data_IF_803929740664
#
_entry.id   IF_803929740664
#
_cell.length_a   1.000
_cell.length_b   1.000
_cell.length_c   1.000
_cell.angle_alpha   90.00
_cell.angle_beta   90.00
_cell.angle_gamma   90.00
#
_symmetry.space_group_name_H-M   'P 1'
#
loop_
_entity.id
_entity.type
_entity.pdbx_description
1 polymer ?
#
# COMPACT_ATOMS: atom_id res chain seq x y z
N UNK A 1 6.03 43.13 7.89
CA UNK A 1 6.00 44.22 9.15
C UNK A 1 6.94 43.09 9.95
N UNK A 2 7.18 43.81 11.58
CA UNK A 2 7.39 42.86 12.88
C UNK A 2 6.36 42.65 13.98
N UNK A 3 6.29 42.17 14.78
CA UNK A 3 5.79 42.32 16.39
C UNK A 3 6.48 41.82 16.96
N UNK A 4 6.44 42.36 18.37
CA UNK A 4 7.36 42.18 19.57
C UNK A 4 6.43 42.20 20.84
N UNK A 5 6.25 41.18 21.76
CA UNK A 5 5.46 41.08 22.93
C UNK A 5 5.73 39.70 23.78
N UNK A 6 6.98 41.07 24.09
CA UNK A 6 7.69 40.23 25.03
C UNK A 6 7.25 39.48 26.84
N UNK A 7 6.58 39.85 26.83
CA UNK A 7 5.42 39.51 28.15
C UNK A 7 4.19 38.63 27.70
N UNK A 8 4.14 38.38 26.40
CA UNK A 8 3.15 37.33 26.16
C UNK A 8 3.45 35.97 26.89
N UNK A 9 2.33 35.20 27.74
CA UNK A 9 2.54 33.88 27.71
C UNK A 9 1.51 32.85 26.81
N UNK A 10 0.53 33.08 26.62
CA UNK A 10 -0.51 32.47 25.85
C UNK A 10 -0.65 33.03 24.35
N UNK A 11 -0.42 32.95 23.02
CA UNK A 11 -1.28 33.65 22.01
C UNK A 11 -2.85 32.74 21.86
N UNK A 12 -3.69 33.26 22.01
CA UNK A 12 -5.00 32.87 22.03
C UNK A 12 -5.66 32.18 20.60
N UNK A 13 -6.45 31.89 20.59
CA UNK A 13 -7.42 31.23 19.62
C UNK A 13 -7.65 31.90 18.21
N UNK A 14 -6.70 31.99 17.36
CA UNK A 14 -6.97 32.76 16.33
C UNK A 14 -6.37 34.55 16.15
N UNK A 15 -5.36 34.54 17.26
CA UNK A 15 -5.27 35.90 17.24
C UNK A 15 -4.23 36.75 16.99
N UNK A 16 -3.26 35.43 15.86
CA UNK A 16 -2.64 36.80 14.84
C UNK A 16 -3.09 36.04 13.69
N UNK A 17 -4.35 35.22 13.12
CA UNK A 17 -4.88 34.89 11.91
C UNK A 17 -4.87 35.75 10.89
N UNK A 18 -4.61 35.45 9.69
CA UNK A 18 -4.69 36.37 8.60
C UNK A 18 -3.97 37.71 8.64
N UNK A 19 -2.67 37.36 9.24
CA UNK A 19 -1.33 38.57 9.53
C UNK A 19 -0.78 38.22 8.06
N UNK A 20 -1.07 38.24 6.66
CA UNK A 20 -0.89 38.20 5.74
C UNK A 20 0.80 38.64 5.21
N UNK A 21 1.13 40.25 6.05
CA UNK A 21 2.21 40.77 6.12
C UNK A 21 3.26 40.68 7.00
N UNK A 22 2.73 39.88 7.86
CA UNK A 22 3.85 39.83 9.02
C UNK A 22 4.97 38.29 8.82
N UNK A 23 6.02 38.93 8.75
CA UNK A 23 7.21 38.01 8.08
C UNK A 23 8.00 37.80 9.91
N UNK A 24 7.63 38.46 10.65
CA UNK A 24 8.22 37.85 11.60
C UNK A 24 7.69 38.78 13.15
N UNK A 25 7.79 37.57 13.93
CA UNK A 25 7.25 37.89 15.62
C UNK A 25 7.94 37.45 16.53
N UNK A 26 8.60 38.87 17.65
CA UNK A 26 9.37 37.69 18.44
C UNK A 26 8.10 37.94 19.94
N UNK A 27 8.08 36.91 20.76
CA UNK A 27 7.05 36.47 21.42
C UNK A 27 8.02 35.27 22.39
N UNK A 28 8.91 35.61 23.13
CA UNK A 28 10.10 34.78 23.25
C UNK A 28 9.80 33.92 24.92
N UNK A 29 8.49 34.40 25.71
CA UNK A 29 7.78 33.93 26.58
C UNK A 29 6.82 33.26 26.83
N UNK A 30 6.35 33.31 25.49
CA UNK A 30 4.89 32.21 25.06
C UNK A 30 5.00 30.64 25.35
N UNK A 31 4.12 29.95 26.32
CA UNK A 31 4.28 28.54 26.78
C UNK A 31 3.53 27.68 26.09
N UNK A 32 1.91 29.07 25.88
CA UNK A 32 1.23 28.19 24.83
C UNK A 32 0.84 28.83 23.52
N UNK A 33 0.84 27.51 22.48
CA UNK A 33 -0.24 28.80 21.09
C UNK A 33 -1.49 27.93 21.44
N UNK A 34 -3.01 28.74 21.10
CA UNK A 34 -4.15 27.93 20.75
C UNK A 34 -4.19 27.48 19.18
N UNK A 35 -5.79 27.07 19.24
CA UNK A 35 -5.72 27.31 18.07
C UNK A 35 -5.76 28.01 16.82
N UNK A 36 -5.07 27.82 15.85
CA UNK A 36 -5.13 29.04 14.80
C UNK A 36 -4.48 29.94 14.97
N UNK A 37 -3.38 29.68 15.93
CA UNK A 37 -3.34 30.97 16.48
C UNK A 37 -2.49 32.10 15.27
N UNK A 38 -1.55 31.07 14.58
CA UNK A 38 -0.72 31.92 13.32
C UNK A 38 -1.51 31.44 12.07
N UNK A 39 -2.79 30.94 12.26
CA UNK A 39 -3.48 30.21 10.74
C UNK A 39 -3.46 31.26 9.78
N UNK A 40 -2.89 31.34 8.27
CA UNK A 40 -2.72 31.98 7.49
C UNK A 40 -1.65 33.31 7.40
N UNK A 41 -0.67 33.19 8.39
CA UNK A 41 0.61 34.27 8.48
C UNK A 41 1.29 33.88 7.29
N UNK A 42 0.73 34.22 5.91
CA UNK A 42 1.42 33.69 4.72
C UNK A 42 2.58 34.45 4.26
N UNK A 43 2.97 35.39 4.85
CA UNK A 43 4.03 35.96 5.08
C UNK A 43 5.46 35.27 6.03
N UNK A 44 5.00 34.81 7.18
CA UNK A 44 5.82 34.49 8.27
C UNK A 44 6.68 33.57 7.81
N UNK A 45 8.13 33.81 7.68
CA UNK A 45 9.18 33.19 7.58
C UNK A 45 9.40 32.04 8.44
N UNK A 46 9.94 32.41 9.69
CA UNK A 46 10.65 31.31 11.19
C UNK A 46 9.86 31.92 11.91
N UNK A 47 9.59 30.43 13.49
CA UNK A 47 9.40 30.70 14.20
C UNK A 47 10.09 29.99 15.02
N UNK A 48 10.39 30.66 16.59
CA UNK A 48 11.24 30.10 17.54
C UNK A 48 10.06 29.93 18.59
N UNK A 49 9.85 29.23 19.40
CA UNK A 49 9.47 28.98 20.30
C UNK A 49 10.08 28.19 21.90
N UNK A 50 10.56 28.97 22.36
CA UNK A 50 11.86 28.34 23.24
C UNK A 50 10.92 27.52 24.49
N UNK A 51 9.78 28.50 25.09
CA UNK A 51 9.50 27.76 26.34
C UNK A 51 8.08 27.26 26.02
N UNK A 52 7.21 27.23 24.32
CA UNK A 52 6.17 26.73 24.05
C UNK A 52 6.30 25.10 24.31
N UNK A 53 5.35 24.52 24.95
CA UNK A 53 5.26 23.16 25.66
C UNK A 53 3.94 22.82 24.52
N UNK A 54 3.25 23.41 23.94
CA UNK A 54 2.13 22.53 23.66
C UNK A 54 1.72 23.89 22.40
N UNK A 55 1.87 23.47 21.04
CA UNK A 55 1.00 24.21 19.92
C UNK A 55 -0.46 23.45 19.71
N UNK A 56 -1.49 24.22 19.43
CA UNK A 56 -2.92 23.66 19.18
C UNK A 56 -3.03 23.12 17.71
N UNK A 57 -4.14 22.95 17.27
CA UNK A 57 -5.00 22.58 16.14
C UNK A 57 -4.45 23.74 14.94
N UNK A 58 -3.87 23.13 14.11
CA UNK A 58 -4.04 24.14 12.62
C UNK A 58 -3.34 25.74 13.00
N UNK A 59 -2.50 25.15 13.94
CA UNK A 59 -1.74 26.93 14.15
C UNK A 59 -1.31 27.46 13.73
N UNK A 60 -0.52 26.74 12.65
CA UNK A 60 0.48 27.64 11.25
C UNK A 60 -0.33 26.75 9.81
N UNK A 61 -1.25 27.12 10.21
CA UNK A 61 -1.81 26.18 8.38
C UNK A 61 -1.89 27.27 7.84
N UNK A 62 -1.31 27.06 6.62
CA UNK A 62 -1.24 28.02 5.54
C UNK A 62 -0.22 28.97 5.85
N UNK A 63 0.78 28.91 6.29
CA UNK A 63 2.15 30.08 6.63
C UNK A 63 2.64 29.32 5.30
N UNK A 64 2.51 29.76 3.91
CA UNK A 64 3.21 29.51 2.69
C UNK A 64 4.70 29.69 2.73
N UNK A 65 5.06 30.95 4.00
CA UNK A 65 6.34 31.41 3.23
C UNK A 65 7.16 30.66 4.96
N UNK A 66 6.31 29.89 5.31
CA UNK A 66 7.45 29.16 6.42
C UNK A 66 8.27 28.56 6.02
N UNK A 67 9.62 28.61 6.42
CA UNK A 67 10.94 28.01 6.50
C UNK A 67 11.12 27.14 7.32
N UNK A 68 11.49 27.76 8.28
CA UNK A 68 11.80 26.58 9.84
C UNK A 68 10.80 26.90 10.95
N UNK A 69 10.56 26.18 11.93
CA UNK A 69 9.96 25.84 13.32
C UNK A 69 10.88 25.39 14.12
N UNK A 70 11.19 26.03 15.40
CA UNK A 70 11.57 25.46 16.56
C UNK A 70 10.79 25.46 17.50
N UNK A 71 10.54 24.36 18.09
CA UNK A 71 10.00 24.06 19.65
C UNK A 71 10.76 22.76 20.28
N UNK A 72 11.70 23.78 21.06
CA UNK A 72 12.56 22.71 22.07
C UNK A 72 11.76 22.16 23.66
N UNK A 73 10.79 22.89 23.67
CA UNK A 73 10.50 22.19 24.83
C UNK A 73 9.18 21.52 24.54
N UNK A 74 8.36 21.89 23.54
CA UNK A 74 6.88 21.35 22.59
C UNK A 74 7.13 19.91 22.91
N UNK A 75 5.77 19.08 23.79
CA UNK A 75 5.85 17.88 23.72
C UNK A 75 4.37 17.38 22.93
N UNK A 76 3.40 18.44 22.91
CA UNK A 76 2.36 17.87 21.81
C UNK A 76 1.84 18.72 20.55
N UNK A 77 1.82 18.45 19.62
CA UNK A 77 1.14 19.24 18.48
C UNK A 77 -0.21 18.95 18.13
N UNK A 78 -1.16 19.93 18.01
CA UNK A 78 -2.92 19.68 17.66
C UNK A 78 -2.45 18.96 16.13
N UNK A 79 -3.97 19.07 15.47
CA UNK A 79 -3.82 17.97 14.48
C UNK A 79 -3.69 19.03 13.50
N UNK A 80 -2.78 18.86 12.61
CA UNK A 80 -3.17 20.37 11.30
C UNK A 80 -1.69 21.46 11.23
N UNK A 81 -1.31 20.85 12.62
CA UNK A 81 -0.24 22.39 12.78
C UNK A 81 0.24 22.68 11.52
N UNK A 82 1.26 22.24 10.72
CA UNK A 82 1.50 22.71 9.49
C UNK A 82 0.60 22.39 7.70
N UNK A 83 0.07 22.31 7.80
CA UNK A 83 -1.22 22.10 6.74
C UNK A 83 -0.72 23.16 5.75
N UNK A 84 -0.34 23.02 4.43
CA UNK A 84 0.28 23.64 3.41
C UNK A 84 1.35 24.67 4.09
N UNK A 85 2.44 24.11 4.78
CA UNK A 85 3.29 24.85 5.20
C UNK A 85 4.35 24.63 3.98
N UNK A 86 4.11 25.30 2.51
CA UNK A 86 4.98 24.57 1.28
C UNK A 86 6.53 24.95 1.42
N UNK A 87 7.06 25.76 2.21
CA UNK A 87 8.17 26.54 2.04
C UNK A 87 8.90 26.02 3.42
N UNK A 88 8.24 24.62 4.20
CA UNK A 88 9.28 24.20 5.46
C UNK A 88 9.89 23.39 4.76
N UNK A 89 11.33 23.73 5.25
CA UNK A 89 12.79 23.00 5.27
C UNK A 89 13.33 22.25 6.48
N UNK A 90 12.79 22.65 7.77
CA UNK A 90 13.34 22.59 9.19
C UNK A 90 12.69 22.70 10.12
N UNK A 91 12.72 21.73 10.80
CA UNK A 91 11.70 21.35 12.04
C UNK A 91 12.16 20.49 12.94
N UNK A 92 12.26 21.63 13.81
CA UNK A 92 13.40 20.93 15.75
C UNK A 92 11.65 20.58 16.09
N UNK A 93 11.83 19.72 16.72
CA UNK A 93 10.52 19.11 17.81
C UNK A 93 11.02 18.04 18.71
N UNK A 94 12.39 17.99 19.19
CA UNK A 94 13.10 16.96 19.92
C UNK A 94 12.49 16.10 21.16
N UNK A 95 11.67 16.62 21.48
CA UNK A 95 10.86 16.26 22.74
C UNK A 95 9.33 15.53 22.43
N UNK A 96 8.92 15.95 21.38
CA UNK A 96 7.66 15.08 20.16
C UNK A 96 7.69 13.88 20.29
N UNK A 97 6.81 12.72 21.16
CA UNK A 97 6.63 11.66 20.73
C UNK A 97 6.02 11.11 19.92
N UNK A 98 5.21 11.82 19.08
CA UNK A 98 4.15 11.50 17.97
C UNK A 98 3.93 12.81 17.00
N UNK A 99 3.95 12.02 15.73
CA UNK A 99 3.34 12.98 14.83
C UNK A 99 2.14 13.33 14.81
N UNK A 100 1.06 14.18 14.89
CA UNK A 100 -0.61 14.32 14.58
C UNK A 100 -0.85 14.06 13.46
N UNK A 101 -2.21 13.76 13.77
CA UNK A 101 -2.84 14.20 11.99
C UNK A 101 -2.63 15.04 11.30
N UNK A 102 -2.87 14.73 10.02
CA UNK A 102 -2.42 15.72 9.50
C UNK A 102 -1.51 16.54 9.38
N UNK A 103 -0.17 17.09 10.31
CA UNK A 103 0.76 17.57 10.73
C UNK A 103 1.68 18.52 9.73
N UNK A 104 1.89 17.46 8.84
CA UNK A 104 2.27 18.57 7.52
C UNK A 104 1.43 18.23 5.94
N UNK A 105 0.71 17.52 6.58
CA UNK A 105 -0.42 17.94 5.19
C UNK A 105 -0.05 18.53 3.76
N UNK A 106 -0.07 18.08 2.78
CA UNK A 106 0.04 19.35 1.43
C UNK A 106 -0.97 18.84 0.64
N UNK A 107 -2.56 19.48 0.61
CA UNK A 107 -3.65 19.24 0.18
C UNK A 107 -3.44 19.58 -1.32
N UNK A 108 -2.70 20.58 -2.04
CA UNK A 108 -2.59 20.77 -3.56
C UNK A 108 -1.55 20.00 -4.08
N UNK A 109 -0.95 18.86 -3.64
CA UNK A 109 0.14 18.30 -3.78
C UNK A 109 0.33 18.18 -5.96
N UNK A 110 -0.94 18.16 -6.54
CA UNK A 110 -0.57 18.73 -7.58
C UNK A 110 -0.16 19.98 -8.35
N UNK A 111 -0.03 20.40 -7.51
CA UNK A 111 0.07 21.99 -7.72
C UNK A 111 1.36 22.60 -6.75
N UNK A 112 1.26 22.29 -5.40
CA UNK A 112 2.38 22.42 -4.81
C UNK A 112 3.18 22.03 -4.67
N UNK A 113 4.35 22.44 -4.12
CA UNK A 113 6.16 21.82 -4.29
C UNK A 113 5.86 22.09 -2.78
N UNK A 114 5.77 20.24 -1.68
CA UNK A 114 6.49 20.76 -0.39
C UNK A 114 8.17 21.05 -0.40
N UNK A 115 8.59 21.29 0.52
CA UNK A 115 10.15 21.86 0.36
C UNK A 115 11.16 20.61 1.45
N UNK A 116 10.21 20.22 2.37
CA UNK A 116 10.68 19.43 3.62
C UNK A 116 11.25 18.32 2.83
N UNK A 117 12.25 17.92 2.90
CA UNK A 117 13.25 17.00 2.61
C UNK A 117 13.60 15.89 3.76
N UNK A 118 13.68 16.20 4.51
CA UNK A 118 14.26 15.49 5.85
C UNK A 118 13.51 15.68 7.00
N UNK A 119 12.87 15.04 7.89
CA UNK A 119 12.81 15.20 9.25
C UNK A 119 13.67 14.37 10.37
N UNK A 120 13.52 14.67 11.56
CA UNK A 120 14.29 13.98 12.55
C UNK A 120 12.75 13.48 13.50
N UNK A 121 12.25 11.72 13.62
CA UNK A 121 11.82 11.09 13.99
C UNK A 121 12.15 10.22 15.02
N UNK A 122 13.15 10.84 15.68
CA UNK A 122 14.16 9.99 16.68
C UNK A 122 13.73 9.35 18.07
N UNK A 123 12.70 10.33 18.41
CA UNK A 123 11.94 10.47 19.58
C UNK A 123 10.61 9.72 18.90
N UNK A 124 9.84 9.77 17.81
CA UNK A 124 8.53 9.43 17.85
C UNK A 124 7.83 7.73 17.86
N UNK A 125 7.04 7.77 18.39
CA UNK A 125 6.55 6.20 18.45
C UNK A 125 5.41 5.57 17.95
N UNK A 126 4.51 7.20 17.10
CA UNK A 126 3.56 7.02 16.20
C UNK A 126 3.57 8.31 15.41
N UNK A 127 2.91 7.48 14.14
CA UNK A 127 3.09 8.92 13.05
C UNK A 127 0.88 9.08 12.85
N UNK A 128 0.56 10.04 12.79
CA UNK A 128 -0.74 9.71 12.61
C UNK A 128 -1.65 9.72 11.69
N UNK A 129 -2.52 9.66 11.17
CA UNK A 129 -3.47 9.92 10.13
C UNK A 129 -3.36 11.13 8.82
N UNK A 130 -2.15 10.69 7.58
CA UNK A 130 -1.87 11.60 6.81
C UNK A 130 -1.06 12.74 6.99
N UNK A 131 -0.30 12.57 7.73
CA UNK A 131 0.54 12.78 8.72
C UNK A 131 1.54 13.78 7.81
N UNK A 132 2.23 12.78 6.48
CA UNK A 132 2.78 13.67 5.28
C UNK A 132 2.59 13.53 4.34
N UNK A 133 1.12 13.28 4.26
CA UNK A 133 0.41 12.96 3.01
C UNK A 133 0.86 14.17 1.80
N UNK A 134 1.22 13.76 0.70
CA UNK A 134 1.16 14.94 -0.26
C UNK A 134 2.83 15.63 0.10
N UNK A 135 4.26 15.32 0.73
CA UNK A 135 5.27 15.78 1.16
C UNK A 135 6.11 14.97 0.12
N UNK A 136 5.62 15.60 -1.34
CA UNK A 136 6.74 14.77 -2.22
C UNK A 136 8.29 15.31 -2.27
N UNK A 137 8.27 16.05 -1.46
CA UNK A 137 9.99 16.12 -1.87
C UNK A 137 10.82 15.73 -0.37
N UNK A 138 10.09 14.81 0.50
CA UNK A 138 10.57 14.12 1.58
C UNK A 138 11.77 12.97 1.10
N UNK A 139 12.64 13.37 1.42
CA UNK A 139 13.53 12.00 0.83
C UNK A 139 13.78 11.16 1.77
N UNK A 140 14.17 11.47 3.00
CA UNK A 140 14.69 11.26 4.17
C UNK A 140 14.07 11.28 5.54
N UNK A 141 13.72 10.22 6.42
CA UNK A 141 13.19 10.18 7.48
C UNK A 141 14.43 9.59 8.67
N UNK A 142 14.67 10.43 9.77
CA UNK A 142 15.82 10.17 9.71
C UNK A 142 15.12 9.59 11.29
N UNK A 143 16.01 8.44 11.83
CA UNK A 143 15.98 7.40 12.95
C UNK A 143 14.21 7.10 12.76
N UNK A 144 13.77 5.90 12.30
CA UNK A 144 12.64 5.36 12.41
C UNK A 144 12.47 4.57 13.43
N UNK A 145 13.46 4.16 14.11
CA UNK A 145 13.71 2.81 15.12
C UNK A 145 12.30 2.54 16.08
N UNK A 146 12.14 3.67 16.60
CA UNK A 146 11.04 3.80 17.49
C UNK A 146 9.62 3.25 16.91
N UNK A 147 9.31 4.14 16.15
CA UNK A 147 7.70 3.96 15.34
C UNK A 147 7.39 2.65 15.19
N UNK A 148 6.02 2.19 16.07
CA UNK A 148 5.27 1.41 16.00
C UNK A 148 4.13 1.60 15.41
N UNK A 149 3.57 2.62 14.98
CA UNK A 149 2.68 2.59 14.41
C UNK A 149 2.88 3.91 13.31
N UNK A 150 1.44 3.34 12.58
CA UNK A 150 1.82 4.48 11.31
C UNK A 150 0.14 4.30 10.71
N UNK A 151 -0.29 5.89 10.98
CA UNK A 151 -1.84 5.60 10.08
C UNK A 151 -1.80 5.66 8.94
N UNK A 152 -3.32 6.12 8.75
CA UNK A 152 -3.84 6.29 7.11
C UNK A 152 -3.33 7.08 6.59
N UNK A 153 -2.97 6.85 5.14
CA UNK A 153 -2.04 8.03 4.15
C UNK A 153 -1.47 8.66 4.97
N UNK A 154 -0.26 7.97 5.84
CA UNK A 154 0.72 8.83 6.52
C UNK A 154 1.72 9.39 5.97
N UNK A 155 2.20 8.87 4.43
CA UNK A 155 3.33 9.20 3.34
C UNK A 155 2.54 8.94 2.25
N UNK A 156 1.05 8.90 2.27
CA UNK A 156 0.30 8.76 0.69
C UNK A 156 1.04 9.78 -0.40
N UNK A 157 1.52 8.99 -1.38
CA UNK A 157 2.70 10.35 -2.92
C UNK A 157 3.53 10.73 -1.42
N UNK A 158 4.72 10.38 -0.93
CA UNK A 158 5.54 10.75 -0.60
C UNK A 158 6.70 10.12 -1.92
N UNK A 159 6.54 10.71 -3.24
CA UNK A 159 6.84 10.28 -4.28
C UNK A 159 8.81 9.97 -4.22
N UNK A 160 9.63 10.84 -3.38
CA UNK A 160 10.83 10.79 -3.33
C UNK A 160 11.31 10.36 -1.95
N UNK A 161 10.61 9.58 -1.10
CA UNK A 161 11.01 9.04 0.00
C UNK A 161 11.67 7.21 0.00
N UNK A 162 12.99 7.45 0.49
CA UNK A 162 13.72 6.46 -0.41
C UNK A 162 13.67 5.16 0.37
N UNK A 163 13.56 5.44 2.04
CA UNK A 163 13.46 3.94 2.84
C UNK A 163 12.90 4.47 3.81
N UNK A 164 12.19 3.75 5.08
CA UNK A 164 12.41 3.81 6.04
C UNK A 164 12.63 2.47 7.31
N UNK A 165 12.73 2.62 8.06
CA UNK A 165 12.79 1.62 9.21
C UNK A 165 11.85 0.91 9.72
N UNK A 166 11.46 -0.20 9.02
CA UNK A 166 10.23 -0.30 9.48
C UNK A 166 10.25 -2.02 10.55
N UNK A 167 11.70 -1.97 11.51
CA UNK A 167 11.51 -3.09 12.45
C UNK A 167 10.69 -3.24 13.66
N UNK A 168 10.10 -2.07 13.72
CA UNK A 168 9.23 -2.40 14.77
C UNK A 168 7.77 -1.90 14.44
N UNK A 169 7.09 -1.69 13.64
CA UNK A 169 6.16 -0.99 12.90
C UNK A 169 5.59 -2.23 12.98
N UNK A 170 4.30 -2.54 14.00
CA UNK A 170 3.45 -3.67 13.91
C UNK A 170 2.71 -3.66 13.57
N UNK A 171 2.02 -2.46 13.24
CA UNK A 171 0.37 -1.94 12.46
C UNK A 171 0.76 -0.58 11.49
N UNK A 172 -0.33 -0.60 10.82
CA UNK A 172 -0.13 0.46 9.84
C UNK A 172 -1.74 0.39 9.39
N UNK A 173 -2.00 1.95 8.98
CA UNK A 173 -3.50 1.89 8.33
C UNK A 173 -3.28 2.40 6.87
N UNK A 174 -4.45 2.11 6.70
CA UNK A 174 -4.81 1.84 5.16
C UNK A 174 -4.08 3.24 3.96
N UNK A 175 -3.22 2.77 3.16
CA UNK A 175 -2.61 3.69 2.43
C UNK A 175 -1.76 4.14 2.49
N UNK A 176 -0.79 3.40 3.62
CA UNK A 176 0.25 4.26 4.67
C UNK A 176 1.13 4.88 3.59
N UNK A 177 1.72 3.80 3.04
CA UNK A 177 3.48 4.61 1.81
C UNK A 177 2.46 4.14 0.69
N UNK A 178 1.38 4.34 0.11
CA UNK A 178 0.80 4.54 -1.29
C UNK A 178 1.77 5.32 -2.44
N UNK A 179 2.10 4.85 -3.37
CA UNK A 179 2.58 5.35 -4.02
C UNK A 179 4.63 6.25 -3.79
N UNK A 180 5.12 5.38 -2.91
CA UNK A 180 6.10 6.09 -2.01
C UNK A 180 7.10 5.32 -3.76
N UNK A 181 7.25 6.53 -4.61
CA UNK A 181 8.39 5.66 -5.96
C UNK A 181 9.80 5.71 -5.28
N UNK A 182 10.24 6.15 -4.42
CA UNK A 182 11.54 6.48 -4.24
C UNK A 182 11.81 5.03 -3.10
N UNK A 183 11.04 4.35 -2.67
CA UNK A 183 11.48 3.12 -2.04
C UNK A 183 12.27 2.07 -3.15
N UNK A 184 13.51 1.94 -2.72
CA UNK A 184 14.30 1.16 -3.39
C UNK A 184 14.78 0.06 -2.67
N UNK A 185 14.70 -1.29 -3.22
CA UNK A 185 15.17 -2.49 -2.47
C UNK A 185 14.41 -3.01 -1.84
N UNK A 186 15.06 -3.33 -0.23
CA UNK A 186 14.44 -4.51 0.69
C UNK A 186 13.45 -3.98 1.17
N UNK A 187 12.29 -4.04 1.56
CA UNK A 187 11.49 -3.77 2.56
C UNK A 187 11.39 -4.78 3.83
N UNK A 188 12.21 -5.10 4.72
CA UNK A 188 11.87 -5.31 6.13
C UNK A 188 11.13 -5.24 7.20
N UNK A 189 9.84 -5.70 7.61
CA UNK A 189 8.75 -5.60 8.46
C UNK A 189 8.88 -6.91 9.46
N UNK A 190 9.57 -7.25 10.53
CA UNK A 190 9.92 -8.29 11.56
C UNK A 190 9.00 -8.31 12.34
N UNK A 191 8.14 -7.42 12.03
CA UNK A 191 7.25 -7.33 13.71
C UNK A 191 5.98 -6.55 12.90
N UNK A 192 5.58 -6.82 11.65
CA UNK A 192 4.47 -6.34 11.19
C UNK A 192 3.37 -7.47 11.26
N UNK A 193 2.14 -7.13 11.99
CA UNK A 193 0.41 -8.22 12.32
C UNK A 193 -0.33 -7.41 11.47
N UNK A 194 -0.62 -6.35 11.93
CA UNK A 194 -1.61 -5.75 11.05
C UNK A 194 -1.60 -4.68 9.96
N UNK A 195 -1.49 -5.15 8.81
CA UNK A 195 -1.43 -4.16 7.76
C UNK A 195 -2.67 -3.75 7.54
N UNK A 196 -2.44 -2.53 6.97
CA UNK A 196 -3.47 -1.44 6.19
C UNK A 196 -3.88 -2.07 4.91
N UNK A 197 -5.10 -2.05 4.46
CA UNK A 197 -4.74 -2.14 2.88
C UNK A 197 -4.46 -0.88 1.88
N UNK A 198 -4.11 -1.36 0.62
CA UNK A 198 -3.34 -0.55 0.09
C UNK A 198 -1.93 -0.14 0.51
N UNK A 199 -1.23 -0.85 1.56
CA UNK A 199 -0.14 -0.46 1.85
C UNK A 199 1.10 0.20 1.04
N UNK A 200 1.48 -0.57 0.38
CA UNK A 200 2.64 -0.63 -0.60
C UNK A 200 2.02 -0.23 -2.03
N UNK A 201 0.85 0.02 -1.93
CA UNK A 201 0.47 -0.19 -3.47
C UNK A 201 1.22 0.98 -4.77
N UNK A 202 1.76 0.84 -5.70
CA UNK A 202 2.64 1.56 -6.93
C UNK A 202 3.84 1.57 -5.78
N UNK A 203 4.53 1.29 -5.35
CA UNK A 203 5.95 1.31 -4.95
C UNK A 203 6.40 0.52 -5.56
N UNK A 204 6.73 1.58 -6.86
CA UNK A 204 7.17 0.23 -7.96
C UNK A 204 8.62 0.35 -8.20
N UNK A 205 9.26 0.20 -7.12
CA UNK A 205 10.92 -0.06 -7.09
C UNK A 205 11.40 -0.70 -5.87
N UNK A 206 10.62 -1.21 -5.31
CA UNK A 206 10.48 -2.26 -4.20
C UNK A 206 11.01 -3.49 -4.73
N UNK A 207 12.26 -4.16 -4.30
CA UNK A 207 12.72 -5.84 -5.50
C UNK A 207 12.18 -6.40 -4.32
N UNK A 208 12.18 -6.82 -3.19
CA UNK A 208 12.07 -7.71 -2.02
C UNK A 208 11.54 -7.21 -0.92
N UNK A 209 9.99 -8.34 0.00
CA UNK A 209 9.93 -7.92 1.21
C UNK A 209 10.08 -9.43 1.77
N UNK A 210 10.24 -8.69 3.24
CA UNK A 210 10.42 -9.51 3.76
C UNK A 210 9.40 -9.68 5.45
N UNK A 211 8.72 -10.07 5.64
CA UNK A 211 7.42 -9.86 6.94
C UNK A 211 7.41 -11.31 7.38
N UNK A 212 8.29 -11.86 8.53
CA UNK A 212 8.55 -13.16 8.72
C UNK A 212 7.28 -13.71 10.08
N UNK A 213 6.26 -12.67 9.96
CA UNK A 213 5.33 -12.70 11.26
C UNK A 213 4.01 -12.67 10.58
N UNK A 214 3.85 -12.68 9.61
CA UNK A 214 2.41 -12.39 8.86
C UNK A 214 2.11 -13.11 8.55
N UNK A 215 0.90 -13.44 8.90
CA UNK A 215 0.15 -14.60 8.59
C UNK A 215 -0.86 -14.51 7.56
N UNK A 216 -1.72 -12.90 7.68
CA UNK A 216 -2.93 -12.49 6.30
C UNK A 216 -2.10 -11.07 5.43
N UNK A 217 -2.47 -10.99 4.63
CA UNK A 217 -2.20 -10.08 3.70
C UNK A 217 -3.52 -9.40 3.99
N UNK A 218 -2.68 -7.87 3.74
CA UNK A 218 -3.92 -6.76 3.40
C UNK A 218 -5.09 -6.52 1.93
N UNK A 219 -5.57 -6.15 1.69
CA UNK A 219 -6.09 -6.12 0.08
C UNK A 219 -5.09 -5.04 -0.40
N UNK A 220 -4.87 -5.17 -1.60
CA UNK A 220 -3.86 -4.81 -2.89
C UNK A 220 -2.43 -4.05 -1.66
N UNK A 221 -1.96 -4.56 -1.15
CA UNK A 221 -0.99 -4.62 -0.29
C UNK A 221 0.54 -3.87 -1.09
N UNK A 222 0.76 -4.80 -2.33
CA UNK A 222 1.97 -4.93 -2.66
C UNK A 222 1.25 -5.00 -4.57
N UNK A 223 0.40 -4.41 -4.78
CA UNK A 223 -0.54 -4.12 -6.13
C UNK A 223 0.52 -3.55 -6.83
N UNK A 224 0.94 -3.27 -8.18
CA UNK A 224 1.67 -2.40 -9.15
C UNK A 224 2.96 -2.42 -8.40
N UNK A 225 3.81 -3.05 -7.91
CA UNK A 225 5.01 -3.16 -7.08
C UNK A 225 5.73 -4.41 -7.97
N UNK A 226 5.96 -3.35 -9.31
CA UNK A 226 6.55 -4.15 -10.65
C UNK A 226 8.21 -4.45 -10.51
N UNK A 227 9.06 -4.10 -9.95
CA UNK A 227 10.60 -4.22 -9.69
C UNK A 227 10.81 -5.68 -8.46
N UNK A 228 9.19 -5.69 -7.88
CA UNK A 228 8.97 -7.13 -6.77
C UNK A 228 9.16 -8.28 -7.37
N UNK A 229 10.31 -8.90 -6.87
CA UNK A 229 11.24 -9.91 -7.66
C UNK A 229 11.31 -10.68 -6.00
N UNK A 230 11.23 -10.57 -5.23
CA UNK A 230 11.47 -11.68 -4.02
C UNK A 230 10.33 -11.71 -2.40
N UNK A 231 10.02 -12.32 -2.32
CA UNK A 231 8.60 -12.79 -1.19
C UNK A 231 9.30 -13.69 0.10
N UNK A 232 10.01 -12.89 1.00
CA UNK A 232 10.08 -13.43 2.15
C UNK A 232 8.95 -13.77 3.41
N UNK A 233 7.91 -14.35 2.90
CA UNK A 233 6.85 -14.96 4.52
C UNK A 233 6.60 -16.04 4.49
N UNK A 234 7.13 -16.87 5.37
CA UNK A 234 7.39 -18.02 5.78
C UNK A 234 6.16 -18.76 6.60
N UNK A 235 5.56 -17.07 7.07
CA UNK A 235 4.37 -18.05 8.09
C UNK A 235 3.41 -17.71 7.10
N UNK A 236 3.11 -17.02 6.30
CA UNK A 236 1.61 -16.79 5.68
C UNK A 236 0.46 -17.88 5.36
N UNK A 237 -0.36 -17.44 5.55
CA UNK A 237 -1.52 -18.55 5.61
C UNK A 237 -2.50 -17.74 4.40
N UNK A 238 -2.74 -16.51 4.13
CA UNK A 238 -3.47 -15.93 3.44
C UNK A 238 -2.75 -14.94 2.52
N UNK A 239 -3.37 -14.67 0.93
CA UNK A 239 -3.12 -14.02 0.38
C UNK A 239 -4.53 -13.34 0.06
N UNK A 240 -4.63 -11.94 0.23
CA UNK A 240 -5.78 -11.28 0.06
C UNK A 240 -5.49 -10.71 -1.76
N UNK A 241 -7.29 -10.30 -1.62
CA UNK A 241 -7.56 -9.66 -3.09
C UNK A 241 -6.52 -8.73 -3.53
N UNK A 242 -5.93 -9.35 -4.79
CA UNK A 242 -4.85 -8.30 -5.84
C UNK A 242 -4.04 -8.45 -5.02
N UNK A 243 -3.11 -8.63 -3.67
CA UNK A 243 -2.12 -8.45 -3.23
C UNK A 243 -0.90 -8.37 -4.05
N UNK A 244 -0.97 -8.98 -4.73
CA UNK A 244 0.69 -8.97 -5.93
C UNK A 244 0.09 -8.67 -7.20
N UNK A 245 -1.15 -7.97 -7.13
CA UNK A 245 -1.23 -7.61 -8.92
C UNK A 245 -0.25 -7.36 -9.52
N UNK A 246 -0.13 -7.10 -10.74
CA UNK A 246 0.90 -6.63 -11.75
C UNK A 246 2.31 -6.66 -11.03
N UNK A 247 2.43 -7.67 -10.23
CA UNK A 247 4.11 -7.62 -9.65
C UNK A 247 4.85 -8.04 -10.81
N UNK A 248 5.33 -7.46 -11.60
CA UNK A 248 5.85 -7.92 -12.80
C UNK A 248 7.37 -8.83 -12.97
N UNK A 249 8.02 -8.33 -11.57
CA UNK A 249 9.03 -8.60 -11.30
C UNK A 249 9.30 -10.19 -10.97
N UNK A 250 8.01 -10.75 -10.62
CA UNK A 250 8.04 -11.73 -9.73
C UNK A 250 8.27 -12.80 -10.92
N UNK A 251 8.91 -13.89 -10.84
CA UNK A 251 9.32 -15.21 -11.57
C UNK A 251 8.97 -16.50 -11.35
N UNK A 252 8.79 -16.52 -9.90
CA UNK A 252 8.20 -17.36 -9.05
C UNK A 252 7.19 -17.20 -8.10
N UNK A 253 6.34 -18.11 -7.80
CA UNK A 253 5.30 -18.33 -6.96
C UNK A 253 6.19 -19.40 -5.63
N UNK A 254 6.51 -19.13 -4.65
CA UNK A 254 7.34 -20.33 -3.95
C UNK A 254 6.77 -20.13 -2.17
N UNK A 255 5.27 -20.42 -2.14
CA UNK A 255 4.49 -20.42 -0.46
C UNK A 255 3.69 -21.78 -0.28
N UNK A 256 4.98 -22.52 0.40
CA UNK A 256 4.32 -23.59 1.16
C UNK A 256 3.16 -23.55 2.16
N UNK A 257 2.97 -22.45 2.97
CA UNK A 257 2.73 -22.25 4.27
C UNK A 257 0.91 -21.85 3.42
N UNK A 258 1.02 -21.42 2.67
CA UNK A 258 -0.43 -20.73 1.64
C UNK A 258 -1.78 -21.50 1.81
N UNK A 259 -2.35 -21.27 2.57
CA UNK A 259 -3.72 -22.24 2.43
C UNK A 259 -4.68 -21.73 1.15
N UNK A 260 -4.75 -20.10 1.54
CA UNK A 260 -5.97 -19.42 0.90
C UNK A 260 -5.45 -18.13 -0.22
N UNK A 261 -5.88 -17.90 -1.27
CA UNK A 261 -5.92 -17.02 -2.47
C UNK A 261 -6.90 -16.89 -2.73
N UNK A 262 -7.03 -15.44 -2.49
CA UNK A 262 -8.40 -14.47 -2.89
C UNK A 262 -8.03 -14.14 -4.36
N UNK A 263 -9.21 -13.44 -4.99
CA UNK A 263 -9.43 -13.06 -6.11
C UNK A 263 -8.33 -12.09 -6.53
N UNK A 264 -7.41 -12.86 -8.00
CA UNK A 264 -6.51 -11.94 -8.64
C UNK A 264 -5.42 -11.86 -7.58
N UNK A 265 -5.10 -12.45 -7.00
CA UNK A 265 -3.60 -12.17 -5.76
C UNK A 265 -2.61 -12.07 -6.75
N UNK A 266 -2.51 -12.89 -7.76
CA UNK A 266 -1.70 -12.52 -8.94
C UNK A 266 -1.46 -12.39 -10.17
N UNK A 267 -2.90 -11.90 -10.40
CA UNK A 267 -2.89 -11.55 -11.63
C UNK A 267 -2.36 -10.64 -12.28
N UNK A 268 -2.11 -10.54 -13.45
CA UNK A 268 -1.06 -9.48 -14.40
C UNK A 268 1.00 -9.79 -13.72
N UNK A 269 1.15 -10.77 -13.51
CA UNK A 269 2.12 -11.04 -12.64
C UNK A 269 3.17 -11.66 -14.00
N UNK A 270 3.08 -11.00 -15.15
CA UNK A 270 2.76 -11.66 -16.84
C UNK A 270 4.67 -12.80 -17.03
N UNK A 271 5.59 -12.38 -16.03
CA UNK A 271 6.97 -13.02 -15.26
C UNK A 271 6.85 -14.49 -14.87
N UNK A 272 5.69 -14.62 -13.97
CA UNK A 272 5.74 -15.84 -13.40
C UNK A 272 5.76 -17.54 -13.97
N UNK A 273 7.11 -18.11 -14.05
CA UNK A 273 7.14 -19.03 -15.03
C UNK A 273 6.96 -20.46 -13.62
N UNK A 274 7.06 -20.58 -12.37
CA UNK A 274 6.91 -21.25 -11.75
C UNK A 274 6.10 -21.34 -10.39
N UNK A 275 5.06 -22.14 -9.86
CA UNK A 275 4.41 -21.89 -9.13
C UNK A 275 4.61 -23.27 -8.14
N UNK A 276 4.86 -23.31 -6.56
CA UNK A 276 4.58 -24.18 -5.74
C UNK A 276 3.91 -23.85 -4.26
N UNK A 277 2.35 -24.31 -4.28
CA UNK A 277 1.93 -23.72 -3.66
C UNK A 277 0.96 -25.15 -2.90
N UNK A 278 1.71 -26.40 -2.60
CA UNK A 278 1.57 -27.45 -2.03
C UNK A 278 0.39 -27.72 -1.07
N UNK A 279 -0.24 -26.62 -0.16
CA UNK A 279 -0.63 -26.68 0.95
C UNK A 279 -1.85 -25.12 0.74
N UNK A 280 -2.78 -24.93 -0.43
CA UNK A 280 -3.37 -24.20 -1.23
C UNK A 280 -4.80 -25.12 -0.80
N UNK A 281 -5.90 -24.41 -0.15
CA UNK A 281 -6.83 -25.29 -0.18
C UNK A 281 -8.28 -24.35 -1.23
N UNK A 282 -7.65 -23.29 -1.13
CA UNK A 282 -9.13 -22.52 -1.62
C UNK A 282 -8.12 -21.27 -2.40
N UNK A 283 -8.94 -21.14 -3.78
CA UNK A 283 -8.37 -19.88 -4.99
C UNK A 283 -9.50 -19.60 -5.48
N UNK A 284 -9.41 -17.70 -5.28
CA UNK A 284 -10.67 -16.96 -5.81
C UNK A 284 -10.23 -17.20 -7.46
N UNK A 285 -11.04 -16.37 -8.30
CA UNK A 285 -10.79 -16.33 -9.23
C UNK A 285 -10.09 -15.26 -9.79
N UNK A 286 -9.39 -15.81 -10.84
CA UNK A 286 -8.73 -15.02 -12.12
C UNK A 286 -6.77 -14.58 -11.05
N UNK A 287 -6.54 -15.78 -10.16
CA UNK A 287 -5.71 -15.56 -9.33
C UNK A 287 -4.21 -15.71 -10.25
N UNK A 288 -4.43 -16.13 -11.12
CA UNK A 288 -2.78 -16.07 -12.25
C UNK A 288 -3.49 -15.65 -13.77
N UNK A 289 -4.62 -14.47 -13.75
CA UNK A 289 -4.99 -14.04 -15.28
C UNK A 289 -3.63 -13.48 -15.57
N UNK A 290 -3.43 -13.55 -17.05
CA UNK A 290 -2.29 -12.71 -17.39
C UNK A 290 -0.66 -13.38 -17.25
N UNK A 291 -0.47 -14.53 -16.44
CA UNK A 291 0.50 -15.49 -15.92
C UNK A 291 0.99 -16.21 -17.40
N UNK A 292 1.50 -15.44 -18.58
CA UNK A 292 1.47 -16.10 -19.63
C UNK A 292 2.76 -17.00 -19.72
N UNK A 293 3.46 -17.36 -18.56
CA UNK A 293 4.51 -18.26 -18.73
C UNK A 293 4.13 -18.98 -17.86
N UNK A 294 3.50 -19.09 -17.00
CA UNK A 294 2.84 -20.37 -16.56
C UNK A 294 2.55 -21.42 -17.87
N UNK A 295 3.02 -22.69 -17.46
CA UNK A 295 3.27 -24.28 -18.79
C UNK A 295 2.43 -25.05 -17.79
N UNK A 296 2.41 -24.73 -16.22
CA UNK A 296 2.04 -26.24 -15.80
C UNK A 296 1.55 -25.29 -13.93
N UNK A 297 0.91 -26.29 -13.82
CA UNK A 297 -0.08 -25.82 -12.29
C UNK A 297 -0.64 -26.87 -11.56
N UNK A 298 0.52 -27.25 -10.82
CA UNK A 298 -0.30 -28.46 -9.53
C UNK A 298 -0.73 -28.11 -8.20
N UNK A 299 -1.84 -28.32 -7.85
CA UNK A 299 -2.81 -27.92 -6.80
C UNK A 299 -3.20 -29.03 -5.82
N UNK A 300 -2.58 -29.84 -5.30
CA UNK A 300 -3.09 -31.21 -4.75
C UNK A 300 -3.77 -31.47 -3.16
N UNK A 301 -3.55 -30.19 -2.76
CA UNK A 301 -4.80 -29.84 -1.37
C UNK A 301 -5.93 -29.02 -1.85
N UNK A 302 -6.28 -28.58 -3.22
CA UNK A 302 -7.03 -28.13 -3.42
C UNK A 302 -8.40 -28.14 -3.20
N UNK A 303 -9.25 -27.65 -2.46
CA UNK A 303 -10.92 -28.07 -2.24
C UNK A 303 -11.60 -27.20 -2.73
N UNK A 304 -11.59 -26.03 -2.91
CA UNK A 304 -12.24 -25.03 -3.37
C UNK A 304 -12.28 -24.04 -4.17
N UNK A 305 -12.86 -23.40 -5.60
CA UNK A 305 -12.51 -22.75 -6.19
C UNK A 305 -13.92 -21.84 -6.62
N UNK A 306 -13.48 -20.36 -6.80
CA UNK A 306 -14.33 -19.68 -7.33
C UNK A 306 -14.64 -19.42 -9.01
N UNK A 307 -15.89 -19.32 -9.45
CA UNK A 307 -15.45 -19.19 -11.46
C UNK A 307 -14.07 -18.52 -11.46
N UNK A 308 -13.97 -18.95 -13.10
CA UNK A 308 -12.74 -18.55 -13.22
C UNK A 308 -11.35 -18.95 -12.83
N UNK A 309 -11.31 -19.15 -11.71
CA UNK A 309 -9.73 -19.64 -11.12
C UNK A 309 -8.42 -19.89 -11.81
N UNK A 310 -8.80 -20.67 -13.29
CA UNK A 310 -7.77 -20.32 -13.71
C UNK A 310 -7.62 -19.69 -15.49
N UNK A 311 -9.06 -18.80 -15.39
CA UNK A 311 -9.10 -17.90 -16.38
C UNK A 311 -7.87 -16.81 -16.89
N UNK A 312 -7.69 -17.24 -18.13
CA UNK A 312 -6.75 -16.15 -18.59
C UNK A 312 -5.02 -16.76 -17.79
N UNK A 313 -4.96 -17.50 -18.21
CA UNK A 313 -3.74 -18.55 -18.07
C UNK A 313 -3.20 -19.06 -19.33
N UNK A 314 -2.75 -17.94 -20.48
CA UNK A 314 -2.81 -18.05 -21.37
C UNK A 314 -1.26 -18.92 -21.71
N UNK A 315 -0.36 -19.27 -21.19
CA UNK A 315 0.63 -20.13 -21.32
C UNK A 315 0.06 -21.61 -20.93
N UNK A 316 -1.42 -21.92 -20.41
CA UNK A 316 -1.45 -23.19 -19.27
C UNK A 316 -1.22 -24.14 -20.31
N UNK A 317 -0.30 -25.07 -20.49
CA UNK A 317 -0.69 -26.70 -21.22
C UNK A 317 -1.29 -27.68 -20.74
N UNK A 318 -0.27 -27.83 -19.23
CA UNK A 318 -1.14 -28.67 -18.32
C UNK A 318 -1.20 -28.68 -17.00
N UNK A 319 -2.24 -29.73 -16.23
CA UNK A 319 -2.46 -28.99 -15.21
C UNK A 319 -2.64 -30.65 -14.38
N UNK A 320 -2.31 -30.28 -12.64
CA UNK A 320 -2.63 -31.68 -11.53
C UNK A 320 -3.66 -30.97 -10.44
N UNK A 321 -4.36 -31.02 -10.74
CA UNK A 321 -5.68 -30.53 -9.85
C UNK A 321 -6.67 -31.60 -10.02
N UNK A 322 -6.44 -32.96 -8.98
CA UNK A 322 -7.45 -33.69 -8.46
C UNK A 322 -9.01 -33.56 -8.41
N UNK A 323 -9.21 -31.97 -7.41
CA UNK A 323 -10.23 -31.71 -7.26
C UNK A 323 -11.13 -31.44 -9.02
N UNK A 324 -10.48 -31.36 -10.02
CA UNK A 324 -11.31 -31.33 -10.86
C UNK A 324 -12.04 -32.59 -11.74
N UNK A 325 -10.73 -33.62 -11.27
CA UNK A 325 -11.77 -34.97 -11.93
C UNK A 325 -13.04 -35.63 -11.00
N UNK A 326 -13.19 -34.70 -10.06
CA UNK A 326 -14.82 -34.97 -9.10
C UNK A 326 -15.74 -33.76 -9.65
N UNK A 327 -15.60 -33.12 -10.28
CA UNK A 327 -16.52 -31.73 -10.21
C UNK A 327 -17.85 -32.17 -10.59
N UNK A 328 -19.01 -32.77 -10.38
CA UNK A 328 -20.02 -32.44 -11.10
C UNK A 328 -20.11 -30.91 -11.83
N UNK A 329 -20.38 -30.23 -11.39
CA UNK A 329 -20.60 -28.43 -11.76
C UNK A 329 -19.65 -28.00 -11.70
N UNK A 330 -19.38 -27.49 -13.29
CA UNK A 330 -17.86 -26.36 -14.01
C UNK A 330 -18.58 -25.12 -13.29
N UNK A 331 -17.82 -24.83 -12.82
CA UNK A 331 -18.23 -22.82 -12.61
C UNK A 331 -17.38 -22.06 -14.08
N UNK A 332 -19.06 -21.18 -13.50
CA UNK A 332 -18.47 -20.15 -15.31
C UNK A 332 -17.00 -19.84 -15.50
N UNK A 333 -16.77 -19.72 -16.62
CA UNK A 333 -15.06 -19.38 -16.87
C UNK A 333 -14.19 -19.89 -16.41
N UNK A 334 -13.90 -21.00 -16.21
CA UNK A 334 -13.33 -22.08 -14.81
C UNK A 334 -11.70 -21.76 -15.76
N UNK A 335 -11.77 -22.36 -17.17
CA UNK A 335 -10.35 -22.33 -18.13
C UNK A 335 -11.05 -20.83 -19.02
N UNK A 336 -11.44 -20.25 -19.03
CA UNK A 336 -12.11 -19.04 -19.97
C UNK A 336 -10.49 -18.76 -21.06
N UNK A 337 -10.13 -18.45 -21.82
CA UNK A 337 -8.70 -18.05 -22.36
C UNK A 337 -7.72 -18.49 -22.10
N UNK A 338 -7.69 -19.92 -21.86
CA UNK A 338 -6.13 -20.96 -21.27
C UNK A 338 -6.11 -21.24 -22.44
N UNK A 339 -5.34 -20.28 -23.52
CA UNK A 339 -5.00 -20.32 -24.75
C UNK A 339 -3.68 -21.32 -25.34
N UNK A 340 -3.01 -22.07 -24.83
CA UNK A 340 -2.19 -22.98 -25.36
C UNK A 340 -2.74 -24.28 -24.22
N UNK A 341 -3.70 -24.24 -24.09
CA UNK A 341 -4.41 -25.64 -23.37
C UNK A 341 -4.71 -26.64 -24.73
N UNK A 342 -4.10 -27.80 -24.52
CA UNK A 342 -4.42 -28.33 -25.89
C UNK A 342 -5.36 -29.35 -25.12
N UNK A 343 -5.78 -30.05 -24.58
CA UNK A 343 -6.70 -31.08 -23.79
C UNK A 343 -7.37 -30.68 -22.37
N UNK A 344 -8.37 -30.98 -22.20
CA UNK A 344 -9.51 -30.97 -20.78
C UNK A 344 -10.35 -31.71 -20.52
N UNK A 345 -9.93 -32.65 -19.54
CA UNK A 345 -10.81 -33.65 -18.77
C UNK A 345 -11.64 -33.56 -17.67
N UNK A 346 -12.81 -33.58 -17.74
CA UNK A 346 -13.51 -33.28 -16.00
C UNK A 346 -14.86 -34.24 -16.47
N UNK A 347 -13.96 -35.82 -16.13
CA UNK A 347 -15.07 -37.09 -16.09
C UNK A 347 -16.48 -37.24 -15.21
N UNK A 348 -15.98 -36.22 -14.27
CA UNK A 348 -17.73 -36.08 -12.99
C UNK A 348 -18.84 -35.50 -13.69
N UNK A 349 -17.94 -34.09 -14.78
CA UNK A 349 -18.89 -32.96 -15.45
C UNK A 349 -20.39 -33.19 -15.47
N UNK A 350 -21.33 -32.59 -15.29
CA UNK A 350 -23.25 -33.16 -15.67
C UNK A 350 -23.24 -31.57 -16.41
N UNK A 351 -22.97 -30.74 -15.36
CA UNK A 351 -22.98 -29.01 -15.59
C UNK A 351 -22.21 -28.15 -15.87
N UNK A 352 -22.22 -27.74 -16.89
CA UNK A 352 -21.27 -26.51 -17.77
C UNK A 352 -21.41 -25.35 -17.28
N UNK A 353 -20.51 -24.48 -16.66
CA UNK A 353 -21.16 -22.56 -16.55
C UNK A 353 -20.80 -22.16 -17.96
N UNK A 354 -21.44 -20.66 -17.97
CA UNK A 354 -21.13 -19.71 -18.87
C UNK A 354 -19.99 -19.16 -19.31
N UNK A 355 -18.92 -19.71 -20.57
CA UNK A 355 -17.83 -18.90 -20.60
C UNK A 355 -16.78 -20.34 -20.09
N UNK A 356 -17.08 -21.54 -19.32
CA UNK A 356 -16.13 -22.46 -18.92
C UNK A 356 -14.85 -22.67 -19.74
N UNK A 357 -14.85 -22.62 -21.01
CA UNK A 357 -13.89 -23.46 -21.87
C UNK A 357 -13.86 -22.46 -22.88
N UNK A 358 -14.19 -21.29 -22.89
CA UNK A 358 -14.21 -20.48 -24.08
C UNK A 358 -12.94 -19.68 -24.19
N UNK A 359 -12.24 -19.88 -25.35
CA UNK A 359 -11.19 -18.78 -25.76
C UNK A 359 -9.86 -19.84 -25.53
N UNK A 360 -10.26 -21.20 -25.77
CA UNK A 360 -8.70 -22.00 -25.89
C UNK A 360 -8.54 -22.35 -26.63
N UNK A 361 -7.58 -21.64 -27.76
CA UNK A 361 -7.47 -21.61 -28.79
C UNK A 361 -6.38 -22.87 -29.60
N UNK A 362 -5.76 -23.40 -28.72
CA UNK A 362 -5.16 -25.10 -28.93
C UNK A 362 -5.89 -25.60 -28.71
N UNK A 363 -6.92 -26.08 -28.09
CA UNK A 363 -8.01 -26.84 -27.37
C UNK A 363 -8.12 -28.06 -28.93
N UNK A 364 -7.59 -28.83 -28.71
CA UNK A 364 -8.03 -29.88 -30.05
C UNK A 364 -8.50 -31.12 -29.06
N UNK A 365 -9.22 -31.57 -27.86
CA UNK A 365 -9.84 -32.64 -27.44
C UNK A 365 -10.13 -32.03 -25.98
N UNK A 366 -11.47 -32.41 -26.03
CA UNK A 366 -12.09 -32.39 -24.63
C UNK A 366 -12.75 -33.61 -24.06
N UNK A 367 -13.03 -34.29 -22.97
CA UNK A 367 -13.30 -35.31 -22.39
C UNK A 367 -14.93 -35.34 -21.19
N UNK A 368 -15.95 -35.08 -21.36
CA UNK A 368 -17.06 -34.60 -20.94
C UNK A 368 -18.09 -35.98 -21.12
N UNK A 369 -17.76 -37.21 -20.75
CA UNK A 369 -18.81 -38.03 -20.70
C UNK A 369 -20.23 -37.95 -20.03
N UNK A 370 -20.09 -37.64 -19.04
CA UNK A 370 -21.76 -37.31 -18.14
C UNK A 370 -22.22 -35.87 -18.37
N UNK A 371 -21.32 -35.23 -19.26
CA UNK A 371 -22.21 -33.47 -19.49
C UNK A 371 -23.75 -33.80 -20.08
N UNK A 372 -25.02 -33.29 -19.26
CA UNK A 372 -26.14 -33.03 -19.29
C UNK A 372 -26.58 -31.53 -19.88
N UNK A 373 -25.75 -30.56 -19.22
CA UNK A 373 -26.09 -28.74 -19.93
C UNK A 373 -24.59 -28.37 -19.80
N UNK A 374 -25.06 -27.23 -21.04
CA UNK A 374 -23.89 -26.69 -21.07
C UNK A 374 -24.62 -25.19 -21.14
N UNK A 375 -23.43 -24.48 -20.15
CA UNK A 375 -23.65 -22.89 -20.75
C UNK A 375 -23.22 -22.44 -21.63
N UNK A 376 -24.17 -20.64 -21.85
CA UNK A 376 -23.76 -20.48 -22.71
C UNK A 376 -22.29 -19.36 -23.27
N UNK A 377 -22.09 -19.66 -24.23
CA UNK A 377 -20.50 -19.37 -24.91
C UNK A 377 -19.53 -20.31 -24.03
N UNK A 378 -20.01 -21.27 -23.85
CA UNK A 378 -18.92 -22.75 -22.96
C UNK A 378 -18.12 -23.14 -23.84
N UNK A 379 -18.49 -23.30 -25.47
CA UNK A 379 -17.24 -23.55 -26.16
C UNK A 379 -16.49 -22.85 -27.51
N UNK A 380 -17.16 -21.24 -27.08
CA UNK A 380 -17.33 -20.36 -28.09
C UNK A 380 -15.90 -19.95 -28.22
N UNK A 381 -15.03 -19.89 -29.51
CA UNK A 381 -13.96 -19.83 -29.61
C UNK A 381 -12.48 -20.57 -29.53
N UNK A 382 -13.13 -21.79 -30.02
CA UNK A 382 -12.05 -22.82 -29.50
C UNK A 382 -11.89 -23.68 -31.39
N UNK A 383 -11.31 -22.81 -31.96
CA UNK A 383 -10.72 -22.76 -33.43
C UNK A 383 -10.29 -24.21 -33.90
N UNK A 384 -9.68 -25.22 -32.55
CA UNK A 384 -9.16 -26.89 -33.17
C UNK A 384 -10.01 -27.45 -32.28
N UNK A 385 -11.26 -27.21 -31.95
CA UNK A 385 -11.93 -27.91 -31.65
C UNK A 385 -13.25 -28.65 -32.61
#
# INVERSE_FOLDING_TARGET
TSISLPKLKTAGESCFAYSTKLTQIDIPNVEKLEKMAMYACNGLLSFSGEKVESVGAQCFERCYALKEVSFPAATAFGSGCFIDCESLTKVNIPLCTAISDKMFFIAQASVCTSTLKTIDLSNITTIGTSAFEGCKALEDVVDFSKVTTVGARAFYECITLRTVDLSNVTATGDYAFFRCWGFTGELNMPKLTAPGKYLFRECKNITKVSAPVLENMSLYMFAECTALADIDMPVLKKVENFSFNKCEGLTKVDMPTVETIIAGGFSGCVNIATVNLPNVKSIGGTVFNNCSLITSISLPALQTFTGGAFSGMTGLTSYDVPLLGTLETVPSSLFQNCKSLTAIDLPAAKDLGMNAIRGCDALESISLPNVEKVGNFCFSENPQL
#
